data_IF_544485972549
#
_entry.id   IF_544485972549
#
_cell.length_a   1.000
_cell.length_b   1.000
_cell.length_c   1.000
_cell.angle_alpha   90.00
_cell.angle_beta   90.00
_cell.angle_gamma   90.00
#
_symmetry.space_group_name_H-M   'P 1'
#
loop_
_entity.id
_entity.type
_entity.pdbx_description
1 polymer ?
#
# COMPACT_ATOMS: atom_id res chain seq x y z
N UNK A 1 23.70 -4.35 20.96
CA UNK A 1 23.07 -3.56 20.31
C UNK A 1 22.68 -4.17 18.84
N UNK A 2 21.53 -4.57 18.64
CA UNK A 2 21.11 -5.06 17.33
C UNK A 2 21.21 -3.91 16.21
N UNK A 3 21.78 -3.84 15.31
CA UNK A 3 21.60 -3.32 13.72
C UNK A 3 20.35 -4.05 13.15
N UNK A 4 19.66 -3.06 13.17
CA UNK A 4 18.77 -3.61 12.01
C UNK A 4 18.94 -2.91 11.07
N UNK A 5 19.59 -3.95 9.72
CA UNK A 5 20.01 -3.25 8.58
C UNK A 5 18.56 -3.48 7.47
N UNK A 6 18.28 -2.04 7.13
CA UNK A 6 17.12 -2.14 6.43
C UNK A 6 17.61 -2.42 4.86
N UNK A 7 17.46 -3.83 4.69
CA UNK A 7 17.61 -3.92 2.60
C UNK A 7 17.44 -3.73 1.81
N UNK A 8 17.58 -2.20 1.84
CA UNK A 8 17.01 -1.93 -0.04
C UNK A 8 17.90 -2.86 -0.96
N UNK A 9 16.64 -3.58 -1.31
CA UNK A 9 17.25 -4.58 -2.08
C UNK A 9 17.07 -3.59 -3.29
N UNK A 10 18.36 -3.29 -4.14
CA UNK A 10 18.23 -2.37 -5.02
C UNK A 10 19.03 -3.73 -6.15
N UNK A 11 18.01 -4.31 -6.57
CA UNK A 11 18.31 -5.53 -7.35
C UNK A 11 18.61 -4.61 -9.05
N UNK A 12 19.50 -4.46 -9.67
CA UNK A 12 20.13 -3.92 -10.83
C UNK A 12 19.69 -5.27 -11.39
N UNK A 13 18.72 -4.97 -12.45
CA UNK A 13 18.47 -6.06 -13.48
C UNK A 13 17.65 -4.86 -15.15
N UNK A 14 18.72 -5.50 -15.75
CA UNK A 14 18.31 -5.18 -17.62
C UNK A 14 16.59 -4.30 -17.54
N UNK A 15 17.13 -3.65 -18.34
CA UNK A 15 16.45 -2.63 -19.36
C UNK A 15 14.66 -2.36 -18.84
N UNK A 16 14.45 -1.78 -17.33
CA UNK A 16 13.42 -2.55 -16.65
C UNK A 16 11.99 -1.06 -17.15
N UNK A 17 11.70 -1.70 -18.43
CA UNK A 17 10.37 -0.98 -18.78
C UNK A 17 9.18 -0.81 -18.13
N UNK A 18 9.78 -1.44 -17.15
CA UNK A 18 8.39 -2.02 -16.36
C UNK A 18 8.45 -1.36 -14.78
N UNK A 19 8.09 -0.59 -13.77
CA UNK A 19 8.12 -0.42 -12.83
C UNK A 19 6.85 -0.89 -11.74
N UNK A 20 7.29 -1.50 -10.64
CA UNK A 20 5.86 -1.60 -9.49
C UNK A 20 6.70 -0.81 -8.33
N UNK A 21 5.03 0.23 -7.91
CA UNK A 21 5.37 0.95 -6.48
C UNK A 21 4.02 0.73 -5.72
N UNK A 22 4.52 0.16 -4.70
CA UNK A 22 2.97 -0.10 -3.90
C UNK A 22 3.22 1.34 -2.06
N UNK A 23 1.67 1.88 -2.73
CA UNK A 23 1.50 3.26 -2.07
C UNK A 23 1.33 2.35 -0.59
N UNK A 24 1.10 3.17 0.52
CA UNK A 24 0.68 3.26 1.71
C UNK A 24 -0.38 2.91 2.29
N UNK A 25 -1.37 3.08 1.41
CA UNK A 25 -3.10 2.84 1.40
C UNK A 25 -3.16 1.21 1.06
N UNK A 26 -1.84 0.33 0.58
CA UNK A 26 -2.01 -0.89 -0.07
C UNK A 26 -2.17 -0.65 -1.23
N UNK A 27 -2.54 -0.13 -2.23
CA UNK A 27 -2.51 0.05 -3.85
C UNK A 27 -1.10 -0.12 -4.19
N UNK A 28 -0.95 -1.69 -5.13
CA UNK A 28 -0.22 -1.60 -6.02
C UNK A 28 -0.28 -0.71 -7.64
N UNK A 29 0.49 -0.13 -7.89
CA UNK A 29 0.57 0.65 -9.60
C UNK A 29 1.83 0.03 -10.40
N UNK A 30 1.11 -0.90 -11.73
CA UNK A 30 2.54 -1.23 -12.37
C UNK A 30 2.29 -0.34 -13.66
N UNK A 31 3.70 0.58 -13.95
CA UNK A 31 3.28 1.49 -15.21
C UNK A 31 4.54 0.77 -16.27
N UNK A 32 4.22 0.44 -17.57
CA UNK A 32 4.95 -0.47 -18.45
C UNK A 32 5.23 1.24 -19.13
N UNK A 33 6.50 0.87 -19.92
CA UNK A 33 6.62 1.91 -21.02
C UNK A 33 6.52 1.01 -21.84
N UNK A 34 6.25 1.41 -23.33
CA UNK A 34 6.51 0.96 -24.65
C UNK A 34 7.28 1.26 -25.40
N UNK A 35 8.07 1.08 -26.27
CA UNK A 35 8.85 2.27 -26.94
C UNK A 35 8.92 1.92 -28.27
N UNK A 36 7.17 1.61 -28.59
CA UNK A 36 7.35 1.10 -29.57
C UNK A 36 8.08 0.29 -30.41
N UNK A 37 8.37 0.24 -32.41
CA UNK A 37 9.24 -0.09 -32.79
C UNK A 37 10.56 0.63 -33.48
N UNK A 38 11.52 0.32 -32.24
CA UNK A 38 12.54 1.17 -32.99
C UNK A 38 12.83 0.35 -33.95
N UNK A 39 13.64 1.40 -35.03
CA UNK A 39 14.26 1.25 -36.23
C UNK A 39 15.95 1.25 -35.66
N UNK A 40 16.09 1.26 -34.63
CA UNK A 40 17.61 1.37 -33.98
C UNK A 40 17.77 0.92 -32.99
N UNK A 41 19.13 1.03 -32.06
CA UNK A 41 19.93 0.05 -31.13
C UNK A 41 19.55 1.48 -29.99
N UNK A 42 19.01 2.39 -30.00
CA UNK A 42 18.54 3.00 -28.83
C UNK A 42 18.17 2.56 -27.31
N UNK A 43 18.82 2.49 -26.29
CA UNK A 43 18.33 1.38 -24.87
C UNK A 43 18.14 2.29 -24.12
N UNK A 44 16.99 2.68 -24.44
CA UNK A 44 16.43 3.22 -22.88
C UNK A 44 16.19 2.55 -21.46
N UNK A 45 16.48 3.17 -20.45
CA UNK A 45 15.77 2.78 -19.17
C UNK A 45 15.11 3.40 -18.30
N UNK A 46 14.17 3.07 -17.70
CA UNK A 46 13.10 3.75 -17.31
C UNK A 46 13.47 3.94 -15.24
N UNK A 47 13.38 4.76 -14.89
CA UNK A 47 13.70 4.93 -13.48
C UNK A 47 12.12 5.87 -12.75
N UNK A 48 12.11 4.92 -11.81
CA UNK A 48 11.00 5.76 -11.03
C UNK A 48 10.68 5.50 -9.73
N UNK A 49 11.33 7.16 -9.15
CA UNK A 49 11.78 7.69 -8.02
C UNK A 49 10.57 8.70 -7.02
N UNK A 50 10.49 8.42 -5.79
CA UNK A 50 9.54 9.00 -5.13
C UNK A 50 9.84 10.70 -5.41
N UNK A 51 9.01 11.31 -5.60
CA UNK A 51 9.49 13.02 -5.59
C UNK A 51 8.76 13.52 -3.86
N UNK A 52 7.60 13.57 -3.99
CA UNK A 52 6.63 14.01 -2.44
C UNK A 52 5.27 12.70 -2.28
N UNK A 53 4.91 12.75 -0.66
CA UNK A 53 3.56 11.91 -0.90
C UNK A 53 3.73 10.61 -1.65
N UNK A 54 3.01 10.43 -2.00
CA UNK A 54 1.98 9.61 -2.96
C UNK A 54 2.36 9.72 -4.72
N UNK A 55 3.36 10.41 -4.86
CA UNK A 55 4.09 11.48 -6.44
C UNK A 55 5.35 11.03 -6.63
N UNK A 56 5.48 10.55 -7.73
CA UNK A 56 6.63 9.60 -7.97
C UNK A 56 7.39 10.50 -9.15
N UNK A 57 8.63 11.00 -9.55
CA UNK A 57 9.14 10.50 -11.17
C UNK A 57 9.31 9.31 -11.60
N UNK A 58 9.09 10.00 -12.67
CA UNK A 58 8.98 9.18 -13.72
C UNK A 58 10.48 9.43 -14.91
N UNK A 59 11.59 8.55 -15.41
CA UNK A 59 12.73 9.50 -15.67
C UNK A 59 13.43 8.19 -16.75
N UNK A 60 13.21 8.78 -17.85
CA UNK A 60 13.97 8.20 -19.41
C UNK A 60 15.16 8.24 -19.43
N UNK A 61 16.18 7.59 -19.51
CA UNK A 61 17.97 7.58 -19.77
C UNK A 61 17.93 7.12 -20.83
N UNK A 62 18.98 7.52 -21.20
CA UNK A 62 19.55 7.20 -22.28
C UNK A 62 20.90 6.61 -22.04
N UNK A 63 21.77 6.00 -22.77
CA UNK A 63 23.19 5.10 -22.56
C UNK A 63 23.57 5.68 -22.08
N UNK A 64 23.81 6.67 -22.40
CA UNK A 64 25.31 7.94 -21.63
C UNK A 64 24.38 8.01 -20.19
N UNK A 65 23.41 7.79 -19.52
CA UNK A 65 22.67 8.06 -18.05
C UNK A 65 22.35 9.56 -18.48
N UNK A 66 21.94 10.23 -19.56
CA UNK A 66 21.49 11.37 -19.52
C UNK A 66 19.86 11.24 -20.04
N UNK A 67 18.89 11.91 -18.86
CA UNK A 67 17.67 12.43 -18.79
C UNK A 67 17.46 12.45 -20.03
N UNK A 68 16.55 12.09 -21.07
CA UNK A 68 16.09 12.54 -22.18
C UNK A 68 14.40 12.56 -21.80
N UNK A 69 13.91 12.17 -21.01
CA UNK A 69 12.46 12.96 -20.64
C UNK A 69 11.75 12.28 -19.37
N UNK A 70 11.34 13.25 -18.82
CA UNK A 70 10.55 13.49 -17.51
C UNK A 70 9.70 13.90 -17.32
N UNK A 71 8.59 13.11 -16.31
CA UNK A 71 7.16 14.06 -15.73
C UNK A 71 7.31 13.16 -14.30
N UNK A 72 6.19 13.79 -13.24
CA UNK A 72 5.84 13.53 -12.28
C UNK A 72 4.23 12.77 -12.25
N UNK A 73 4.10 11.29 -11.53
CA UNK A 73 2.98 10.70 -11.95
C UNK A 73 2.49 11.08 -10.30
N UNK A 74 1.17 11.73 -9.81
CA UNK A 74 1.00 12.01 -8.25
C UNK A 74 -0.23 10.73 -8.60
N UNK A 75 -0.73 9.83 -7.75
CA UNK A 75 -1.36 9.07 -7.53
C UNK A 75 -2.46 9.20 -6.02
N UNK A 76 -3.41 9.07 -6.30
CA UNK A 76 -4.55 9.25 -4.71
C UNK A 76 -5.53 7.98 -4.91
N UNK A 77 -5.70 7.55 -3.99
CA UNK A 77 -6.97 6.51 -3.55
C UNK A 77 -8.20 7.55 -3.55
N UNK A 78 -9.53 7.29 -4.11
CA UNK A 78 -10.98 7.87 -4.00
C UNK A 78 -11.62 7.97 -3.10
N UNK A 79 -11.99 8.82 -2.01
CA UNK A 79 -12.51 8.44 -0.86
C UNK A 79 -13.21 7.25 -0.35
N UNK A 80 -13.97 6.67 -1.65
CA UNK A 80 -14.75 5.20 -1.17
C UNK A 80 -13.40 4.08 -1.48
N UNK A 81 -12.73 4.21 -2.08
CA UNK A 81 -11.97 3.55 -1.96
C UNK A 81 -11.76 2.26 -3.72
N UNK A 82 -12.39 2.78 -4.19
CA UNK A 82 -12.98 2.04 -5.60
C UNK A 82 -12.22 2.38 -6.73
N UNK A 83 -11.33 3.01 -6.69
CA UNK A 83 -10.85 3.59 -7.93
C UNK A 83 -9.39 4.24 -7.41
N UNK A 84 -8.52 4.47 -8.26
CA UNK A 84 -7.13 5.62 -8.12
C UNK A 84 -7.44 6.47 -8.78
N UNK A 85 -7.37 7.85 -8.30
CA UNK A 85 -6.71 8.84 -9.26
C UNK A 85 -5.61 8.76 -9.39
N UNK A 86 -5.50 8.88 -11.20
CA UNK A 86 -3.72 8.91 -11.58
C UNK A 86 -3.78 10.15 -12.21
N UNK A 87 -2.61 10.98 -12.03
CA UNK A 87 -2.36 12.38 -13.00
C UNK A 87 -0.53 12.50 -12.87
N UNK A 88 -0.87 12.73 -14.19
CA UNK A 88 0.46 12.83 -15.20
C UNK A 88 1.01 14.77 -15.19
N UNK A 89 1.70 15.27 -14.61
CA UNK A 89 2.46 16.28 -14.54
C UNK A 89 3.53 16.78 -15.15
N UNK A 90 4.31 17.73 -15.78
CA UNK A 90 5.19 17.97 -16.29
C UNK A 90 6.25 18.15 -14.48
N UNK A 91 7.38 17.49 -15.21
CA UNK A 91 8.17 17.89 -13.96
C UNK A 91 8.86 19.14 -13.94
N UNK A 92 8.45 19.30 -12.52
CA UNK A 92 8.87 20.76 -12.18
C UNK A 92 10.42 21.04 -11.36
N UNK A 93 10.47 22.11 -11.31
CA UNK A 93 12.24 22.90 -10.89
C UNK A 93 12.33 21.65 -9.86
N UNK A 94 11.98 21.05 -8.50
CA UNK A 94 12.31 19.77 -8.06
C UNK A 94 12.76 18.88 -8.36
N UNK A 95 12.68 17.91 -9.76
CA UNK A 95 13.42 17.51 -10.14
C UNK A 95 14.50 17.72 -10.29
N UNK A 96 14.78 19.43 -11.21
CA UNK A 96 16.32 19.24 -11.37
C UNK A 96 16.78 19.87 -10.11
N UNK A 97 16.06 20.32 -9.01
CA UNK A 97 17.16 20.49 -7.56
C UNK A 97 17.72 19.35 -7.03
N UNK A 98 16.87 18.28 -7.38
CA UNK A 98 17.19 16.69 -7.08
C UNK A 98 18.20 15.78 -8.37
N UNK A 99 17.71 16.11 -9.16
CA UNK A 99 19.09 15.28 -10.95
C UNK A 99 19.58 16.33 -11.18
N UNK A 100 20.39 17.01 -10.46
CA UNK A 100 21.23 18.60 -11.20
C UNK A 100 21.86 17.87 -12.58
N UNK A 101 22.22 18.28 -13.36
CA UNK A 101 22.79 17.77 -14.63
C UNK A 101 22.79 16.67 -15.13
N UNK A 102 21.16 16.70 -15.15
CA UNK A 102 20.61 15.31 -15.64
C UNK A 102 20.47 15.24 -16.89
N UNK A 103 20.66 16.40 -17.93
CA UNK A 103 20.20 16.10 -19.16
C UNK A 103 21.43 17.19 -19.52
N UNK A 104 23.11 16.82 -19.08
CA UNK A 104 24.51 17.40 -19.47
C UNK A 104 24.42 19.26 -19.07
N UNK A 105 23.26 19.02 -18.24
CA UNK A 105 23.06 20.91 -17.29
C UNK A 105 21.99 21.77 -18.44
N UNK A 106 21.50 21.27 -19.38
CA UNK A 106 20.25 21.37 -20.28
C UNK A 106 19.10 21.20 -18.91
N UNK A 107 17.79 21.86 -19.21
CA UNK A 107 16.50 21.51 -18.77
C UNK A 107 16.14 20.07 -19.22
N UNK A 108 15.83 19.26 -18.59
CA UNK A 108 15.17 17.93 -18.54
C UNK A 108 13.92 18.15 -19.45
N UNK A 109 13.56 17.46 -20.54
CA UNK A 109 12.41 17.45 -21.45
C UNK A 109 11.51 16.79 -20.48
N UNK A 110 10.04 17.37 -20.86
CA UNK A 110 8.94 17.15 -20.14
C UNK A 110 7.84 16.83 -20.94
N UNK A 111 6.39 16.51 -20.04
CA UNK A 111 4.95 16.81 -20.34
C UNK A 111 4.52 18.42 -20.66
N UNK A 112 4.32 18.79 -21.89
CA UNK A 112 3.76 20.05 -21.90
C UNK A 112 2.32 20.56 -21.17
N UNK A 113 1.59 19.62 -20.26
CA UNK A 113 0.41 20.06 -19.84
C UNK A 113 0.41 18.56 -18.96
N UNK A 114 -0.34 19.47 -17.36
CA UNK A 114 -1.44 17.72 -16.53
C UNK A 114 -1.84 17.20 -18.08
N UNK A 115 -2.02 15.51 -17.34
CA UNK A 115 -3.14 14.51 -17.86
C UNK A 115 -3.56 14.06 -16.81
N UNK A 116 -4.90 14.12 -16.93
CA UNK A 116 -5.43 13.13 -15.88
C UNK A 116 -5.45 11.80 -16.88
N UNK A 117 -5.30 10.60 -15.89
CA UNK A 117 -5.87 9.24 -16.82
C UNK A 117 -6.38 8.44 -15.87
N UNK A 118 -7.45 9.48 -15.44
CA UNK A 118 -8.84 9.02 -14.97
C UNK A 118 -9.15 8.22 -13.27
N UNK A 119 -10.27 7.86 -12.80
CA UNK A 119 -10.36 7.05 -11.78
C UNK A 119 -9.57 5.69 -12.49
N UNK A 120 -9.25 5.32 -12.30
CA UNK A 120 -8.65 3.55 -12.57
C UNK A 120 -9.18 2.54 -11.02
N UNK A 121 -10.16 2.01 -11.43
CA UNK A 121 -10.67 0.56 -10.57
C UNK A 121 -9.52 -0.74 -10.73
N UNK A 122 -9.55 -1.90 -9.98
CA UNK A 122 -8.33 -2.80 -10.07
C UNK A 122 -8.93 -3.27 -11.27
N UNK A 123 -7.48 -3.61 -11.90
CA UNK A 123 -7.39 -4.35 -13.05
C UNK A 123 -7.77 -3.35 -14.48
N UNK A 124 -7.81 -2.15 -13.97
CA UNK A 124 -8.27 -1.31 -15.65
C UNK A 124 -6.96 -0.34 -15.82
N UNK A 125 -6.48 0.17 -16.86
CA UNK A 125 -5.28 0.27 -17.33
C UNK A 125 -5.36 1.87 -18.51
N UNK A 126 -4.78 2.60 -17.68
CA UNK A 126 -4.41 3.92 -18.95
C UNK A 126 -3.29 4.24 -19.37
N UNK A 127 -3.42 4.64 -20.88
CA UNK A 127 -2.00 5.07 -21.44
C UNK A 127 -1.96 6.06 -21.54
N UNK A 128 -0.30 6.93 -21.64
CA UNK A 128 0.07 7.80 -22.04
C UNK A 128 0.85 8.13 -22.77
N UNK A 129 0.59 8.64 -23.91
CA UNK A 129 1.59 9.18 -24.76
C UNK A 129 2.52 10.09 -24.71
N UNK A 130 3.95 9.63 -24.94
CA UNK A 130 4.83 10.69 -24.19
C UNK A 130 5.54 11.68 -25.16
N UNK A 131 6.71 11.04 -25.92
CA UNK A 131 7.13 11.93 -27.22
C UNK A 131 7.27 10.60 -27.97
N UNK A 132 7.66 11.48 -29.13
CA UNK A 132 8.23 10.88 -30.21
C UNK A 132 9.79 10.91 -30.86
N UNK A 133 10.65 10.23 -30.88
CA UNK A 133 12.12 10.53 -31.49
C UNK A 133 11.67 10.70 -32.61
N UNK A 134 12.01 12.01 -33.61
CA UNK A 134 11.90 11.96 -34.74
C UNK A 134 13.23 11.10 -35.56
N UNK A 135 12.95 10.72 -36.95
CA UNK A 135 13.87 9.85 -37.40
C UNK A 135 13.99 8.47 -37.87
N UNK A 136 13.32 8.05 -36.29
CA UNK A 136 13.86 6.99 -35.73
C UNK A 136 12.36 5.99 -35.29
N UNK A 137 11.21 6.06 -35.30
CA UNK A 137 10.38 5.56 -35.41
C UNK A 137 9.27 5.17 -34.04
N UNK A 138 10.62 5.63 -33.10
CA UNK A 138 10.74 5.75 -31.59
C UNK A 138 9.26 6.36 -30.90
N UNK A 139 8.06 5.97 -30.91
CA UNK A 139 7.09 6.27 -30.57
C UNK A 139 6.85 5.76 -28.91
N UNK A 140 6.98 6.73 -27.44
CA UNK A 140 6.98 6.12 -26.23
C UNK A 140 5.64 6.52 -25.99
N UNK A 141 5.20 5.33 -25.15
CA UNK A 141 3.77 5.50 -24.73
C UNK A 141 4.17 4.58 -23.17
N UNK A 142 2.93 4.78 -22.31
CA UNK A 142 3.02 4.08 -21.09
C UNK A 142 1.88 3.51 -21.04
N UNK A 143 1.54 2.39 -20.36
CA UNK A 143 0.68 1.81 -19.85
C UNK A 143 0.74 1.39 -18.60
N UNK A 144 -0.36 2.27 -17.91
CA UNK A 144 -0.43 1.80 -16.29
C UNK A 144 -1.96 1.36 -15.87
N UNK A 145 -1.21 -0.06 -14.91
CA UNK A 145 -2.21 -1.26 -14.52
C UNK A 145 -2.59 -1.13 -13.14
N UNK A 146 -3.69 -0.72 -12.67
CA UNK A 146 -3.78 -0.61 -11.42
C UNK A 146 -4.04 -1.66 -10.70
N UNK A 147 -3.39 -1.87 -9.95
CA UNK A 147 -4.14 -3.51 -9.00
C UNK A 147 -4.22 -2.84 -7.31
N UNK A 148 -5.84 -2.67 -7.40
CA UNK A 148 -6.04 -2.12 -5.96
C UNK A 148 -6.36 -3.95 -5.20
N UNK A 149 -5.76 -3.85 -4.00
CA UNK A 149 -6.23 -5.22 -2.84
C UNK A 149 -5.00 -6.00 -3.09
N UNK A 150 -5.06 -7.01 -2.51
CA UNK A 150 -3.97 -7.84 -2.38
C UNK A 150 -3.42 -8.88 -3.27
N UNK A 151 -2.94 -8.44 -4.54
CA UNK A 151 -2.51 -9.64 -5.20
C UNK A 151 -1.35 -10.05 -5.09
N UNK A 152 -0.33 -9.47 -4.04
CA UNK A 152 0.62 -9.92 -3.43
C UNK A 152 0.74 -10.59 -1.97
N UNK A 153 0.19 -11.57 -2.19
CA UNK A 153 0.12 -12.80 -0.74
C UNK A 153 -0.64 -11.71 0.11
N UNK A 154 -1.75 -12.28 0.54
CA UNK A 154 -1.96 -12.10 2.41
C UNK A 154 -2.45 -10.62 2.99
N UNK A 155 -2.74 -9.92 2.78
CA UNK A 155 -2.28 -8.17 2.45
C UNK A 155 -2.24 -8.07 4.24
N UNK A 156 -1.11 -7.45 4.54
CA UNK A 156 -1.24 -7.18 6.47
C UNK A 156 -2.31 -6.40 6.95
N UNK A 157 -3.02 -6.71 8.11
CA UNK A 157 -4.08 -5.99 8.92
C UNK A 157 -3.30 -4.92 9.21
N UNK A 158 -4.00 -4.15 9.12
CA UNK A 158 -3.36 -2.80 9.95
C UNK A 158 -4.34 -1.86 11.17
N UNK A 159 -4.32 -2.05 12.16
CA UNK A 159 -5.07 -1.49 12.85
C UNK A 159 -4.51 -0.21 13.39
N UNK A 160 -4.97 1.03 13.52
CA UNK A 160 -4.77 2.32 14.24
C UNK A 160 -5.99 2.91 14.49
N UNK A 161 -5.63 3.52 16.00
CA UNK A 161 -6.64 4.08 16.57
C UNK A 161 -8.18 3.70 16.35
N UNK A 162 -8.27 2.03 16.72
CA UNK A 162 -9.37 1.36 16.49
C UNK A 162 -10.67 1.50 17.68
N UNK A 163 -11.72 1.68 17.02
CA UNK A 163 -12.78 1.89 17.99
C UNK A 163 -13.96 1.33 17.25
N UNK A 164 -14.41 0.46 18.77
CA UNK A 164 -15.43 -0.77 18.20
C UNK A 164 -16.82 -0.43 18.78
N UNK A 165 -17.50 -0.85 17.89
CA UNK A 165 -19.08 -0.82 18.20
C UNK A 165 -19.58 -2.45 18.42
N UNK A 166 -20.89 -2.48 18.56
CA UNK A 166 -21.87 -4.01 19.13
C UNK A 166 -23.01 -3.04 18.87
N UNK A 167 -23.80 -3.30 17.68
CA UNK A 167 -25.64 -2.88 17.46
C UNK A 167 -25.15 -1.37 17.74
N UNK A 168 -24.63 -0.79 17.43
CA UNK A 168 -24.37 1.07 17.81
C UNK A 168 -23.70 1.39 19.00
N UNK A 169 -23.62 0.17 19.70
CA UNK A 169 -22.94 0.89 21.29
C UNK A 169 -21.55 0.97 21.30
N UNK A 170 -20.76 1.98 21.59
CA UNK A 170 -19.45 1.77 21.71
C UNK A 170 -18.82 1.18 23.09
N UNK A 171 -18.35 0.01 22.65
CA UNK A 171 -17.65 -1.36 23.36
C UNK A 171 -15.67 -0.83 23.91
N UNK A 172 -15.51 -0.44 22.87
CA UNK A 172 -13.94 -0.21 23.10
C UNK A 172 -13.25 0.94 22.02
N UNK A 173 -11.77 1.70 23.02
CA UNK A 173 -11.31 2.21 22.22
C UNK A 173 -11.87 3.75 22.31
N UNK A 174 -10.76 4.90 21.78
CA UNK A 174 -9.74 4.49 20.71
C UNK A 174 -8.42 3.69 20.90
N UNK A 175 -7.90 2.49 20.75
CA UNK A 175 -6.35 2.09 20.57
C UNK A 175 -5.45 2.99 20.67
N UNK A 176 -4.56 2.99 21.73
CA UNK A 176 -3.42 3.86 20.99
C UNK A 176 -2.45 3.56 20.26
N UNK A 177 -1.58 3.86 19.28
CA UNK A 177 -0.76 3.79 18.27
C UNK A 177 -1.39 2.79 17.15
N UNK A 178 -0.28 2.15 16.70
CA UNK A 178 -0.70 1.07 15.29
C UNK A 178 -0.30 -0.06 15.42
N UNK A 179 -0.54 -0.95 14.44
CA UNK A 179 0.17 -2.02 14.82
C UNK A 179 -0.52 -2.92 13.10
N UNK A 180 0.34 -3.62 12.61
CA UNK A 180 0.31 -4.21 11.43
C UNK A 180 1.15 -5.52 11.07
N UNK A 181 0.31 -6.44 10.30
CA UNK A 181 1.32 -7.90 10.27
C UNK A 181 0.07 -9.09 9.32
N UNK A 182 0.70 -10.24 9.17
CA UNK A 182 -0.30 -10.73 8.19
C UNK A 182 -1.97 -11.30 9.21
N UNK A 183 -1.42 -11.68 10.39
CA UNK A 183 -2.24 -11.23 11.29
C UNK A 183 -2.41 -10.34 12.25
N UNK A 184 -3.64 -9.74 12.87
CA UNK A 184 -4.03 -8.71 13.74
C UNK A 184 -5.09 -9.43 14.75
N UNK A 185 -5.35 -8.89 15.99
CA UNK A 185 -5.98 -9.12 16.80
C UNK A 185 -6.22 -7.69 17.86
N UNK A 186 -7.59 -7.93 18.30
CA UNK A 186 -7.61 -6.92 19.45
C UNK A 186 -8.10 -8.11 20.38
N UNK A 187 -7.95 -7.46 21.92
CA UNK A 187 -9.33 -8.01 23.14
C UNK A 187 -9.62 -7.00 23.92
N UNK A 188 -10.92 -7.19 23.98
CA UNK A 188 -12.33 -6.42 24.20
C UNK A 188 -12.21 -7.17 25.98
N UNK A 189 -11.61 -5.86 26.77
CA UNK A 189 -12.37 -6.47 28.59
C UNK A 189 -13.61 -7.14 28.96
N UNK A 190 -13.65 -8.35 29.28
CA UNK A 190 -15.01 -9.07 29.41
C UNK A 190 -15.62 -10.42 28.51
N UNK A 191 -15.00 -9.94 27.07
CA UNK A 191 -15.44 -10.29 25.80
C UNK A 191 -14.14 -11.29 25.44
N UNK A 192 -12.90 -11.00 25.34
CA UNK A 192 -12.06 -11.53 24.68
C UNK A 192 -11.06 -11.54 23.48
N UNK A 193 -10.58 -12.25 23.23
CA UNK A 193 -9.91 -11.65 21.69
C UNK A 193 -10.68 -11.78 20.72
N UNK A 194 -10.04 -11.57 19.97
CA UNK A 194 -10.95 -11.68 18.16
C UNK A 194 -9.09 -11.56 17.52
N UNK A 195 -9.00 -12.49 16.83
CA UNK A 195 -8.03 -12.61 16.07
C UNK A 195 -8.61 -13.00 14.40
N UNK A 196 -7.97 -11.94 13.56
CA UNK A 196 -8.26 -11.52 12.28
C UNK A 196 -7.06 -11.75 11.61
N UNK A 197 -7.35 -12.92 10.51
CA UNK A 197 -6.83 -12.90 8.79
C UNK A 197 -7.28 -12.43 7.76
N UNK A 198 -6.68 -12.26 6.63
CA UNK A 198 -6.91 -12.31 4.95
C UNK A 198 -7.31 -13.10 4.70
N UNK A 199 -7.28 -14.72 5.08
CA UNK A 199 -6.74 -15.86 4.69
C UNK A 199 -7.75 -17.08 5.40
N UNK A 200 -8.17 -17.99 4.73
CA UNK A 200 -8.53 -19.51 5.93
C UNK A 200 -6.99 -19.89 6.64
N UNK A 201 -6.77 -19.98 7.92
CA UNK A 201 -6.12 -20.13 8.85
C UNK A 201 -6.24 -22.13 9.13
N UNK A 202 -5.74 -23.33 8.36
CA UNK A 202 -5.64 -24.43 8.39
C UNK A 202 -5.03 -24.06 9.88
N UNK A 203 -5.58 -25.44 10.66
CA UNK A 203 -5.35 -25.93 11.57
C UNK A 203 -6.27 -25.45 13.33
N UNK A 204 -6.30 -23.73 12.87
CA UNK A 204 -7.22 -22.90 13.03
C UNK A 204 -8.91 -23.15 13.07
N UNK A 205 -9.56 -22.69 14.37
CA UNK A 205 -11.13 -21.88 14.12
C UNK A 205 -11.46 -21.00 13.22
N UNK A 206 -10.93 -20.28 12.68
CA UNK A 206 -11.33 -19.15 12.21
C UNK A 206 -12.44 -19.68 11.16
N UNK A 207 -13.37 -18.65 11.30
CA UNK A 207 -14.79 -18.94 10.46
C UNK A 207 -14.79 -17.51 9.66
N UNK A 208 -15.05 -17.68 8.27
CA UNK A 208 -15.26 -16.13 7.88
C UNK A 208 -16.41 -15.64 7.39
N UNK A 209 -16.07 -14.41 8.72
CA UNK A 209 -17.32 -13.88 9.42
C UNK A 209 -17.33 -12.03 9.67
N UNK A 210 -16.46 -12.21 8.00
CA UNK A 210 -17.08 -10.59 7.61
C UNK A 210 -16.07 -9.88 6.57
N UNK A 211 -16.39 -8.44 6.56
CA UNK A 211 -15.53 -7.60 5.14
C UNK A 211 -14.54 -6.49 5.68
N UNK A 212 -13.88 -6.29 5.34
CA UNK A 212 -13.38 -5.31 5.24
C UNK A 212 -13.19 -3.88 4.17
N UNK A 213 -13.81 -3.05 4.40
CA UNK A 213 -13.92 -1.56 3.78
C UNK A 213 -13.17 -0.35 3.61
N UNK A 214 -12.22 0.26 3.38
CA UNK A 214 -11.15 0.90 3.69
C UNK A 214 -10.87 1.30 5.34
N UNK A 215 -11.13 2.11 6.06
CA UNK A 215 -11.30 2.36 7.20
C UNK A 215 -12.19 1.70 8.51
N UNK A 216 -12.88 0.71 7.80
CA UNK A 216 -13.96 -0.27 8.34
C UNK A 216 -14.13 -1.45 8.35
N UNK A 217 -14.58 -2.04 9.27
CA UNK A 217 -14.29 -3.25 9.25
C UNK A 217 -15.68 -4.42 10.15
N UNK A 218 -16.58 -4.83 9.28
CA UNK A 218 -17.68 -5.72 9.69
C UNK A 218 -17.73 -6.53 9.81
N UNK A 219 -18.05 -7.42 11.14
CA UNK A 219 -18.28 -8.47 11.30
C UNK A 219 -19.07 -9.44 12.39
N UNK A 220 -19.61 -10.83 12.15
CA UNK A 220 -20.72 -11.19 13.00
C UNK A 220 -19.86 -12.25 13.87
N UNK A 221 -19.70 -12.41 15.21
CA UNK A 221 -19.92 -13.43 15.57
C UNK A 221 -20.30 -13.78 16.72
N UNK A 222 -20.45 -15.37 17.30
CA UNK A 222 -21.73 -15.16 18.74
C UNK A 222 -22.80 -14.59 18.14
N UNK A 223 -23.13 -14.62 16.94
CA UNK A 223 -24.41 -13.97 16.98
C UNK A 223 -24.61 -12.27 17.10
N UNK A 224 -23.39 -11.65 17.44
CA UNK A 224 -23.37 -10.37 17.80
C UNK A 224 -22.58 -10.07 16.22
N UNK A 225 -23.02 -8.40 16.15
CA UNK A 225 -22.64 -7.83 15.42
C UNK A 225 -21.31 -6.83 15.68
N UNK A 226 -20.73 -6.67 15.17
CA UNK A 226 -19.18 -6.10 15.35
C UNK A 226 -18.92 -4.83 14.38
N UNK A 227 -19.03 -3.80 14.88
CA UNK A 227 -18.73 -2.38 13.66
C UNK A 227 -16.95 -2.02 14.69
N UNK A 228 -15.83 -2.39 13.41
CA UNK A 228 -14.79 -1.53 13.84
C UNK A 228 -14.08 -0.40 12.70
N UNK A 229 -14.13 0.89 13.20
CA UNK A 229 -13.41 2.00 12.37
C UNK A 229 -12.26 1.88 12.91
N UNK A 230 -10.99 2.37 12.39
CA UNK A 230 -9.71 2.57 12.31
C UNK A 230 -9.53 4.16 11.47
N UNK A 231 -8.32 4.93 11.71
CA UNK A 231 -7.91 5.81 11.20
C UNK A 231 -7.13 5.70 9.84
N UNK A 232 -7.22 4.51 9.57
CA UNK A 232 -5.99 4.39 8.20
C UNK A 232 -6.85 2.93 7.74
N UNK A 233 -6.76 2.60 6.75
CA UNK A 233 -7.20 1.29 6.05
C UNK A 233 -6.87 0.00 6.65
N UNK A 234 -7.88 -0.48 6.77
CA UNK A 234 -8.11 -2.28 7.43
C UNK A 234 -7.14 -2.84 7.00
N UNK A 235 -7.15 -3.21 5.44
CA UNK A 235 -6.85 -4.04 4.32
C UNK A 235 -6.64 -3.10 3.42
N UNK A 236 -6.03 -2.54 3.13
CA UNK A 236 -5.87 -1.95 1.34
C UNK A 236 -7.72 -1.14 1.35
N UNK A 237 -7.72 -1.92 0.20
CA UNK A 237 -9.41 -1.07 -0.49
C UNK A 237 -10.47 -2.11 0.01
N UNK A 238 -10.15 -3.52 0.84
CA UNK A 238 -10.90 -4.26 1.85
C UNK A 238 -10.83 -5.67 0.87
N UNK A 239 -12.04 -6.28 1.55
CA UNK A 239 -11.86 -7.57 1.51
C UNK A 239 -12.29 -8.13 2.86
N UNK A 240 -12.67 -9.77 2.31
CA UNK A 240 -13.05 -10.83 3.46
C UNK A 240 -12.31 -10.69 4.78
N UNK A 241 -12.61 -10.98 5.73
CA UNK A 241 -11.80 -11.43 6.88
C UNK A 241 -12.14 -12.17 7.62
N UNK A 242 -11.61 -13.42 8.09
CA UNK A 242 -11.71 -14.51 8.96
C UNK A 242 -11.41 -14.19 9.96
N UNK A 243 -12.23 -14.35 11.28
CA UNK A 243 -12.14 -14.39 13.04
C UNK A 243 -12.24 -15.32 13.27
N UNK A 244 -10.96 -15.40 14.99
CA UNK A 244 -11.63 -16.63 15.99
C UNK A 244 -11.72 -15.95 16.69
N UNK A 245 -12.92 -16.37 17.77
CA UNK A 245 -12.79 -15.64 18.95
C UNK A 245 -12.46 -16.56 20.12
N UNK A 246 -11.85 -16.27 20.88
CA UNK A 246 -11.22 -16.81 21.94
C UNK A 246 -11.95 -15.91 23.44
N UNK A 247 -13.45 -16.09 23.84
CA UNK A 247 -13.91 -15.58 24.79
C UNK A 247 -13.25 -16.00 26.28
N UNK A 248 -12.08 -16.88 25.97
CA UNK A 248 -11.28 -17.05 27.64
C UNK A 248 -10.17 -16.41 27.55
N UNK A 249 -9.85 -15.82 26.72
CA UNK A 249 -8.22 -15.12 26.55
C UNK A 249 -8.51 -14.12 27.04
N UNK A 250 -7.16 -13.99 28.04
CA UNK A 250 -6.84 -13.06 28.78
C UNK A 250 -4.98 -13.03 28.21
N UNK A 251 -4.78 -11.69 28.18
CA UNK A 251 -3.40 -11.47 27.60
C UNK A 251 -2.52 -11.63 29.00
N UNK A 252 -1.40 -12.16 28.67
CA UNK A 252 0.15 -12.64 29.57
C UNK A 252 0.97 -12.00 29.01
N UNK A 253 2.19 -11.38 29.84
CA UNK A 253 3.23 -10.79 29.59
C UNK A 253 3.80 -9.75 30.26
N UNK A 254 4.98 -9.20 29.60
CA UNK A 254 5.87 -8.54 30.76
C UNK A 254 5.23 -6.57 30.59
N UNK A 255 3.95 -6.26 30.05
CA UNK A 255 3.74 -5.09 29.91
C UNK A 255 2.21 -5.11 30.62
N UNK A 256 1.99 -6.60 31.39
CA UNK A 256 0.61 -6.27 32.56
C UNK A 256 1.95 -6.58 33.65
N UNK A 257 2.89 -6.27 34.03
CA UNK A 257 3.67 -6.27 35.31
C UNK A 257 3.64 -5.10 35.80
N UNK A 258 3.27 -4.15 35.07
CA UNK A 258 3.54 -2.87 35.46
C UNK A 258 2.30 -2.55 36.72
N UNK A 259 2.86 -2.11 38.03
CA UNK A 259 1.76 -1.99 39.07
C UNK A 259 0.89 -0.45 38.60
N UNK A 260 1.18 -0.10 38.13
CA UNK A 260 0.38 1.36 37.74
C UNK A 260 -0.45 1.30 36.39
N UNK A 261 -0.09 0.14 35.85
CA UNK A 261 -1.15 -0.27 34.71
C UNK A 261 -2.10 -1.35 35.35
N UNK A 262 -2.06 -1.61 36.79
CA UNK A 262 -2.93 -2.73 37.10
C UNK A 262 -3.90 -3.03 36.53
N UNK A 263 -4.91 -2.37 35.65
CA UNK A 263 -6.06 -2.82 35.61
C UNK A 263 -5.77 -4.03 34.38
N UNK A 264 -6.26 -5.18 34.87
CA UNK A 264 -5.75 -6.54 33.69
C UNK A 264 -7.31 -6.56 32.64
N UNK A 265 -7.63 -5.33 32.03
CA UNK A 265 -8.65 -5.48 31.38
C UNK A 265 -8.43 -3.94 31.06
N UNK A 266 -7.13 -3.88 30.13
CA UNK A 266 -7.51 -2.52 29.00
C UNK A 266 -7.97 -3.02 27.71
N UNK A 267 -8.34 -2.47 26.68
CA UNK A 267 -8.48 -2.88 25.33
C UNK A 267 -7.29 -2.48 24.88
N UNK A 268 -6.54 -3.80 23.80
CA UNK A 268 -5.37 -3.47 23.49
C UNK A 268 -5.42 -4.00 22.00
N UNK A 269 -4.64 -3.99 21.16
CA UNK A 269 -4.64 -4.23 19.98
C UNK A 269 -2.87 -5.05 19.67
N UNK A 270 -2.73 -6.01 19.02
CA UNK A 270 -1.33 -6.56 18.61
C UNK A 270 -1.40 -6.82 17.17
N UNK A 271 -0.22 -7.04 16.41
CA UNK A 271 0.04 -7.68 15.04
C UNK A 271 0.70 -8.69 15.06
N UNK A 272 1.26 -9.76 14.11
CA UNK A 272 1.94 -10.45 14.04
C UNK A 272 2.01 -11.49 12.47
N UNK A 273 3.23 -11.74 12.20
CA UNK A 273 3.30 -12.56 11.17
C UNK A 273 3.04 -14.44 11.01
N UNK A 274 3.11 -14.09 12.40
CA UNK A 274 2.53 -15.60 12.97
C UNK A 274 1.93 -15.94 13.89
N UNK A 275 0.99 -16.98 14.24
CA UNK A 275 0.03 -17.18 15.23
C UNK A 275 0.69 -17.94 16.19
N UNK A 276 1.83 -18.45 16.27
CA UNK A 276 2.29 -19.26 17.44
C UNK A 276 2.70 -18.32 18.67
N UNK A 277 2.42 -17.00 19.10
CA UNK A 277 3.03 -16.12 19.81
C UNK A 277 1.75 -15.88 21.01
N UNK A 278 0.29 -16.43 20.11
CA UNK A 278 -1.02 -15.81 20.82
C UNK A 278 -1.61 -17.34 21.01
N UNK A 279 -1.60 -18.20 19.89
CA UNK A 279 -2.45 -19.71 19.80
C UNK A 279 -1.69 -20.85 19.85
N UNK A 280 -1.87 -21.18 20.79
CA UNK A 280 -0.57 -22.83 20.65
C UNK A 280 -0.88 -23.25 19.80
#
# INVERSE_FOLDING_TARGET
MKLCVLCVSASAAYAQLSSTVSLNNGVRLQVTASLGNPTGEEKLTVEMARASGDSFYRIFWDQNHLAVFAYELEVALLPDGSALRAIAKPAGDELAARYPNADAGKPVPTLSTTQELGPLASGQSATLGLFEIPGMGLQVSEKFLVRLGAEDRAGALRFSGLRISSEGKPLAGPAPGGVAGRYAMFYIPGRGAFFFSTEPVPGHAFVKAGTTELTRMRFTIDNVDYEVVANAPIQGVGGEVWVLHDAGYKPVGNWTSDPQRAEKDQFFMAASDTLGWWLP
#
